data_IF_993098851578
#
_entry.id   IF_993098851578
#
_cell.length_a   1.000
_cell.length_b   1.000
_cell.length_c   1.000
_cell.angle_alpha   90.00
_cell.angle_beta   90.00
_cell.angle_gamma   90.00
#
_symmetry.space_group_name_H-M   'P 1'
#
loop_
_entity.id
_entity.type
_entity.pdbx_description
1 polymer ?
#
# COMPACT_ATOMS: atom_id res chain seq x y z
N UNK A 1 45.71 -0.79 27.26
CA UNK A 1 45.84 -1.02 26.14
C UNK A 1 44.78 -0.62 24.98
N UNK A 2 44.78 -0.25 24.26
CA UNK A 2 43.95 0.52 23.06
C UNK A 2 42.63 -0.87 23.09
N UNK A 3 41.21 -0.74 23.49
CA UNK A 3 40.31 -2.04 23.46
C UNK A 3 39.82 -1.39 22.04
N UNK A 4 39.81 -2.71 21.35
CA UNK A 4 39.72 -2.67 20.09
C UNK A 4 37.80 -3.39 20.10
N UNK A 5 37.26 -3.15 18.82
CA UNK A 5 35.79 -3.38 18.72
C UNK A 5 36.33 -4.71 17.34
N UNK A 6 35.81 -6.36 18.48
CA UNK A 6 35.40 -7.34 17.76
C UNK A 6 34.36 -7.51 16.61
N UNK A 7 34.32 -7.84 15.35
CA UNK A 7 32.35 -8.31 14.86
C UNK A 7 33.19 -9.83 14.12
N UNK A 8 31.75 -10.25 14.07
CA UNK A 8 32.27 -11.70 13.62
C UNK A 8 32.29 -11.47 11.60
N UNK A 9 32.84 -12.11 11.57
CA UNK A 9 33.07 -11.80 9.43
C UNK A 9 31.63 -11.93 8.90
N UNK A 10 31.41 -10.49 8.54
CA UNK A 10 29.95 -10.50 8.00
C UNK A 10 29.52 -11.55 6.48
N UNK A 11 28.55 -11.71 6.17
CA UNK A 11 28.60 -12.63 4.92
C UNK A 11 28.86 -11.96 3.85
N UNK A 12 28.11 -12.66 2.38
CA UNK A 12 28.30 -11.89 1.49
C UNK A 12 27.26 -10.83 1.23
N UNK A 13 25.88 -11.08 1.63
CA UNK A 13 24.75 -9.81 1.62
C UNK A 13 25.17 -9.09 2.79
N UNK A 14 25.61 -9.18 3.60
CA UNK A 14 26.16 -8.43 4.89
C UNK A 14 27.32 -7.58 4.29
N UNK A 15 27.91 -8.13 3.18
CA UNK A 15 29.22 -7.49 2.87
C UNK A 15 29.13 -6.22 1.89
N UNK A 16 28.03 -6.66 1.40
CA UNK A 16 27.62 -5.68 0.05
C UNK A 16 26.90 -4.37 0.89
N UNK A 17 26.13 -4.77 1.95
CA UNK A 17 25.10 -3.42 2.40
C UNK A 17 26.27 -2.90 3.12
N UNK A 18 27.47 -3.18 3.91
CA UNK A 18 28.67 -2.65 4.12
C UNK A 18 28.81 -1.36 3.35
N UNK A 19 29.01 -2.39 2.16
CA UNK A 19 30.13 -1.49 0.85
C UNK A 19 29.10 -0.65 0.31
N UNK A 20 27.94 -0.60 -0.08
CA UNK A 20 26.55 0.94 -0.35
C UNK A 20 26.83 2.05 0.07
N UNK A 21 26.69 2.83 -1.22
CA UNK A 21 27.13 3.94 -1.00
C UNK A 21 25.91 4.76 -1.54
N UNK A 22 25.16 4.44 -2.03
CA UNK A 22 23.68 5.18 -2.42
C UNK A 22 23.45 6.06 -1.19
N UNK A 23 22.60 7.08 -1.53
CA UNK A 23 21.28 7.50 -0.01
C UNK A 23 20.52 7.47 0.63
N UNK A 24 20.00 5.94 -0.50
CA UNK A 24 19.09 5.10 0.77
C UNK A 24 19.07 4.25 0.58
N UNK A 25 19.83 3.05 1.36
CA UNK A 25 20.15 1.64 1.59
C UNK A 25 19.57 0.58 2.61
N UNK A 26 18.91 -0.06 1.92
CA UNK A 26 17.98 -1.08 2.51
C UNK A 26 18.24 -2.69 2.11
N UNK A 27 18.55 -3.41 3.25
CA UNK A 27 18.75 -4.56 3.54
C UNK A 27 17.49 -5.68 4.03
N UNK A 28 17.23 -6.28 3.75
CA UNK A 28 15.93 -7.58 4.21
C UNK A 28 15.53 -8.28 3.26
N UNK A 29 14.07 -7.97 3.66
CA UNK A 29 12.93 -9.02 2.45
C UNK A 29 12.47 -10.52 3.44
N UNK A 30 13.23 -10.98 3.59
CA UNK A 30 13.09 -12.37 4.85
C UNK A 30 13.24 -12.04 6.25
N UNK A 31 13.07 -13.25 7.19
CA UNK A 31 13.55 -13.36 8.51
C UNK A 31 14.60 -13.99 8.22
N UNK A 32 15.06 -13.58 9.56
CA UNK A 32 16.33 -15.01 9.68
C UNK A 32 17.66 -14.10 8.84
N UNK A 33 17.91 -13.40 8.15
CA UNK A 33 19.16 -12.29 7.22
C UNK A 33 19.86 -11.98 8.18
N UNK A 34 19.60 -11.96 9.01
CA UNK A 34 21.02 -11.17 9.85
C UNK A 34 20.48 -9.62 10.10
N UNK A 35 19.92 -8.86 9.75
CA UNK A 35 19.65 -7.35 9.71
C UNK A 35 19.61 -6.78 10.68
N UNK A 36 19.63 -6.82 11.65
CA UNK A 36 19.49 -6.16 12.88
C UNK A 36 21.15 -6.10 13.37
N UNK A 37 21.95 -7.39 13.34
CA UNK A 37 23.02 -7.26 13.60
C UNK A 37 24.01 -6.30 12.44
N UNK A 38 23.38 -6.44 11.59
CA UNK A 38 24.50 -5.81 9.92
C UNK A 38 24.28 -4.29 10.29
N UNK A 39 22.80 -3.69 10.55
CA UNK A 39 22.79 -2.56 10.70
C UNK A 39 23.85 -2.10 12.03
N UNK A 40 23.17 -2.85 13.34
CA UNK A 40 24.10 -2.36 14.79
C UNK A 40 25.74 -2.33 14.17
N UNK A 41 26.49 -2.98 13.52
CA UNK A 41 27.70 -3.27 13.11
C UNK A 41 28.08 -1.76 12.13
N UNK A 42 27.24 -1.75 11.29
CA UNK A 42 27.68 -0.45 10.33
C UNK A 42 26.95 1.24 11.06
N UNK A 43 26.41 1.19 11.78
CA UNK A 43 26.41 2.57 12.98
C UNK A 43 27.74 2.57 13.60
N UNK A 44 27.94 1.47 14.61
CA UNK A 44 29.24 1.70 14.84
C UNK A 44 30.21 1.54 14.36
N UNK A 45 30.75 1.20 13.19
CA UNK A 45 32.09 1.25 12.59
C UNK A 45 32.04 2.62 11.98
N UNK A 46 30.67 3.32 11.37
CA UNK A 46 30.71 4.75 10.96
C UNK A 46 30.98 5.70 11.94
N UNK A 47 30.55 5.70 13.52
CA UNK A 47 31.18 6.29 14.57
C UNK A 47 32.94 5.94 14.99
N UNK A 48 33.21 5.03 14.44
CA UNK A 48 35.19 4.68 14.64
C UNK A 48 35.28 5.46 13.25
N UNK A 49 34.81 5.29 12.21
CA UNK A 49 36.03 5.11 11.44
C UNK A 49 35.72 7.28 10.94
N UNK A 50 34.23 7.95 10.92
CA UNK A 50 34.54 9.08 10.84
C UNK A 50 34.09 9.99 12.13
N UNK A 51 35.15 10.76 12.46
CA UNK A 51 35.16 11.71 13.57
C UNK A 51 34.04 12.67 13.20
N UNK A 52 33.35 12.65 14.75
CA UNK A 52 32.26 14.29 14.84
C UNK A 52 31.14 13.66 13.92
N UNK A 53 30.80 12.17 13.18
CA UNK A 53 29.53 12.03 12.40
C UNK A 53 28.26 11.85 13.57
N UNK A 54 27.17 12.11 13.22
CA UNK A 54 26.08 11.91 13.65
C UNK A 54 25.34 11.30 13.29
N UNK A 55 24.99 10.19 13.84
CA UNK A 55 24.55 9.12 13.81
C UNK A 55 23.10 8.51 14.44
N UNK A 56 21.86 9.12 13.92
CA UNK A 56 20.65 8.34 14.38
C UNK A 56 20.07 6.90 14.30
N UNK A 57 20.03 6.22 15.17
CA UNK A 57 19.41 4.74 15.25
C UNK A 57 17.82 4.27 15.70
N UNK A 58 16.39 4.03 14.96
CA UNK A 58 15.90 4.67 15.19
C UNK A 58 14.92 3.29 15.16
N UNK A 59 13.69 3.05 15.82
CA UNK A 59 12.62 1.73 15.66
C UNK A 59 11.23 2.57 16.19
N UNK A 60 10.43 1.62 16.18
CA UNK A 60 8.82 1.97 16.01
C UNK A 60 8.76 2.32 17.59
N UNK A 61 9.19 1.40 18.70
CA UNK A 61 8.71 1.45 19.94
C UNK A 61 10.05 1.68 20.59
N UNK A 62 10.48 2.04 22.15
CA UNK A 62 11.76 1.85 22.80
C UNK A 62 11.86 0.64 23.82
N UNK A 63 11.36 0.36 23.81
CA UNK A 63 11.66 -1.12 24.31
C UNK A 63 12.15 -2.14 23.37
N UNK A 64 11.47 -2.61 22.18
CA UNK A 64 12.02 -3.11 21.32
C UNK A 64 13.78 -2.28 20.69
N UNK A 65 13.89 -1.37 20.12
CA UNK A 65 15.02 -0.48 20.23
C UNK A 65 16.21 -1.06 21.87
N UNK A 66 15.72 -0.80 22.75
CA UNK A 66 16.54 -1.65 23.79
C UNK A 66 16.94 -2.67 23.64
N UNK A 67 16.23 -3.44 23.77
CA UNK A 67 16.34 -5.34 23.97
C UNK A 67 17.05 -5.68 22.82
N UNK A 68 16.75 -5.15 21.41
CA UNK A 68 17.45 -4.88 20.38
C UNK A 68 18.55 -4.40 20.15
N UNK A 69 18.79 -3.76 19.92
CA UNK A 69 20.06 -2.38 19.42
C UNK A 69 20.84 -2.40 21.25
N UNK A 70 20.35 -1.61 21.46
CA UNK A 70 20.95 -0.68 23.21
C UNK A 70 21.88 -1.94 23.63
N UNK A 71 21.26 -2.54 24.09
CA UNK A 71 21.82 -3.25 25.59
C UNK A 71 22.88 -4.26 24.89
N UNK A 72 22.95 -4.54 23.31
CA UNK A 72 23.92 -5.23 22.70
C UNK A 72 25.00 -4.63 22.63
N UNK A 73 24.50 -3.10 22.17
CA UNK A 73 25.44 -1.84 21.27
C UNK A 73 26.42 -1.68 23.19
N UNK A 74 25.78 -1.83 24.15
CA UNK A 74 26.44 -1.47 25.39
C UNK A 74 27.65 -2.31 25.72
N UNK A 75 27.33 -3.96 25.35
CA UNK A 75 28.20 -4.80 25.63
C UNK A 75 29.41 -4.90 24.29
N UNK A 76 29.19 -4.68 23.43
CA UNK A 76 29.96 -4.05 22.51
C UNK A 76 31.32 -3.10 22.38
N UNK A 77 30.39 -1.72 23.03
CA UNK A 77 31.19 -0.44 23.18
C UNK A 77 31.62 -0.17 24.47
N UNK A 78 31.87 -1.19 25.38
CA UNK A 78 32.06 -0.86 26.69
C UNK A 78 33.95 -0.76 26.95
N UNK A 79 33.99 0.13 27.46
CA UNK A 79 35.07 1.32 27.34
C UNK A 79 35.80 1.54 26.32
N UNK A 80 34.98 1.57 25.00
CA UNK A 80 35.35 2.23 23.86
C UNK A 80 34.41 3.43 23.58
N UNK A 81 33.10 3.65 23.95
CA UNK A 81 32.55 4.72 23.99
C UNK A 81 31.48 4.89 25.74
N UNK A 82 31.26 6.04 25.86
CA UNK A 82 30.61 6.41 26.79
C UNK A 82 28.73 6.37 26.80
N UNK A 83 28.51 5.80 27.25
CA UNK A 83 26.94 5.95 27.48
C UNK A 83 26.20 7.10 28.49
N UNK A 84 25.45 8.16 27.40
CA UNK A 84 24.35 9.25 28.04
C UNK A 84 23.38 8.25 28.58
N UNK A 85 22.69 7.91 29.85
CA UNK A 85 21.46 7.55 29.43
C UNK A 85 20.23 8.71 29.40
N UNK A 86 20.64 9.90 29.62
CA UNK A 86 19.57 10.92 29.70
C UNK A 86 19.39 11.25 28.10
N UNK A 87 20.28 11.08 27.40
CA UNK A 87 20.27 11.16 25.58
C UNK A 87 20.14 10.26 25.15
N UNK A 88 19.97 8.91 25.78
CA UNK A 88 20.46 7.70 25.29
C UNK A 88 21.16 7.24 23.51
N UNK A 89 22.10 7.71 23.93
CA UNK A 89 23.03 8.41 23.16
C UNK A 89 24.96 7.17 23.62
N UNK A 90 25.41 6.95 23.01
CA UNK A 90 26.83 6.91 22.86
C UNK A 90 27.73 7.74 21.96
N UNK A 91 28.77 8.59 22.85
CA UNK A 91 29.56 9.70 23.06
C UNK A 91 31.37 8.65 22.44
N UNK A 92 31.58 8.47 21.22
CA UNK A 92 33.01 8.12 21.28
C UNK A 92 33.91 9.60 21.24
N UNK A 93 35.48 9.06 21.62
CA UNK A 93 36.65 9.67 21.89
C UNK A 93 36.97 10.75 20.75
N UNK A 94 36.53 10.19 19.31
CA UNK A 94 36.47 11.29 18.26
C UNK A 94 35.56 11.95 17.96
N UNK A 95 34.50 12.35 19.01
CA UNK A 95 33.51 13.41 18.65
C UNK A 95 32.20 12.79 18.24
N UNK A 96 31.92 11.47 17.68
CA UNK A 96 31.13 11.05 16.96
C UNK A 96 29.45 10.90 18.27
N UNK A 97 28.41 10.37 17.60
CA UNK A 97 27.85 10.03 18.52
C UNK A 97 26.43 8.98 17.64
N UNK A 98 26.27 8.17 18.25
CA UNK A 98 25.25 7.33 18.12
C UNK A 98 24.07 7.24 19.12
N UNK A 99 23.10 8.17 18.59
CA UNK A 99 21.66 8.37 19.25
C UNK A 99 20.53 7.08 18.85
N UNK A 100 19.90 6.87 19.92
CA UNK A 100 19.02 5.78 19.97
C UNK A 100 17.72 6.45 20.05
N UNK A 101 16.76 6.47 19.08
CA UNK A 101 15.75 7.48 19.22
C UNK A 101 14.44 5.74 18.85
N UNK A 102 12.71 6.85 18.97
CA UNK A 102 11.81 5.57 18.55
C UNK A 102 11.06 7.07 17.88
N UNK A 103 9.94 6.27 17.39
CA UNK A 103 8.81 7.18 16.92
C UNK A 103 7.53 6.11 16.76
N UNK A 104 6.37 6.62 17.61
CA UNK A 104 5.28 5.50 17.32
C UNK A 104 3.88 6.49 16.56
N UNK A 105 3.85 7.83 17.05
CA UNK A 105 3.17 8.95 16.32
C UNK A 105 3.83 9.70 15.71
N UNK A 106 3.15 10.83 15.04
CA UNK A 106 3.40 12.13 14.85
C UNK A 106 4.05 12.79 15.88
N UNK A 107 3.66 12.96 16.67
CA UNK A 107 4.36 13.96 18.09
C UNK A 107 5.80 13.60 18.63
N UNK A 108 5.70 12.59 18.39
CA UNK A 108 7.09 12.30 18.63
C UNK A 108 8.35 12.38 17.35
N UNK A 109 7.98 12.87 16.58
CA UNK A 109 8.33 13.41 15.08
C UNK A 109 9.25 14.65 15.09
N UNK A 110 8.35 15.59 16.26
CA UNK A 110 8.74 16.91 16.63
C UNK A 110 10.40 17.08 17.38
N UNK A 111 10.45 15.92 17.97
CA UNK A 111 12.02 15.68 18.88
C UNK A 111 13.21 15.69 18.14
N UNK A 112 12.68 15.50 16.91
CA UNK A 112 13.70 15.30 15.46
C UNK A 112 14.06 16.64 14.86
N UNK A 113 12.57 17.45 15.16
CA UNK A 113 13.05 18.47 14.01
C UNK A 113 14.09 19.62 14.74
N UNK A 114 14.57 20.12 13.47
CA UNK A 114 15.72 20.85 13.96
C UNK A 114 17.20 20.64 13.93
N UNK A 115 17.19 19.13 14.11
CA UNK A 115 17.90 18.14 14.11
C UNK A 115 18.33 17.81 13.06
N UNK A 116 20.21 17.81 12.76
CA UNK A 116 20.93 17.41 11.88
C UNK A 116 21.83 15.62 11.73
N UNK A 117 21.34 14.59 10.92
CA UNK A 117 21.62 13.58 11.14
C UNK A 117 22.89 13.19 9.73
N UNK A 118 24.27 12.75 10.23
CA UNK A 118 24.81 12.39 8.71
C UNK A 118 24.39 11.30 8.59
N UNK A 119 23.97 10.41 9.11
CA UNK A 119 23.37 9.09 9.33
C UNK A 119 21.99 8.71 10.14
N UNK A 120 21.46 8.12 9.40
CA UNK A 120 20.19 7.96 10.03
C UNK A 120 19.93 6.03 9.46
N UNK A 121 19.29 5.06 10.70
CA UNK A 121 18.86 4.04 10.47
C UNK A 121 17.77 3.85 10.96
N UNK A 122 16.68 3.65 10.17
CA UNK A 122 15.22 3.09 10.23
C UNK A 122 15.18 1.61 10.26
N UNK A 123 14.95 0.86 11.43
CA UNK A 123 14.79 -0.47 11.81
C UNK A 123 13.90 -0.84 11.69
N UNK A 124 13.25 -1.73 10.90
CA UNK A 124 12.20 -2.56 10.46
C UNK A 124 11.17 -1.17 10.07
N UNK A 125 11.71 -0.66 8.78
CA UNK A 125 11.35 0.51 8.63
C UNK A 125 9.83 0.62 7.96
N UNK A 126 9.45 -0.73 7.48
CA UNK A 126 8.03 -1.18 6.90
C UNK A 126 6.92 -0.91 8.34
N UNK A 127 7.42 -0.89 9.67
CA UNK A 127 6.54 -0.36 10.54
C UNK A 127 6.01 1.17 10.64
N UNK A 128 7.14 2.05 9.91
CA UNK A 128 6.82 3.55 9.69
C UNK A 128 5.70 4.06 8.96
N UNK A 129 4.95 4.74 9.00
CA UNK A 129 4.04 5.12 7.42
C UNK A 129 5.07 6.11 6.90
N UNK A 130 4.76 6.26 5.83
CA UNK A 130 5.46 7.22 4.33
C UNK A 130 5.90 8.67 5.09
N UNK A 131 5.14 9.35 6.20
CA UNK A 131 5.60 10.67 6.95
C UNK A 131 6.59 10.68 7.64
N UNK A 132 6.97 9.22 8.16
CA UNK A 132 7.99 9.69 8.98
C UNK A 132 9.25 9.96 8.26
N UNK A 133 9.34 8.61 7.44
CA UNK A 133 10.22 8.44 5.95
C UNK A 133 10.63 9.68 5.95
N UNK A 134 9.53 10.74 5.15
CA UNK A 134 9.82 12.13 4.82
C UNK A 134 10.14 12.62 5.70
N UNK A 135 9.98 12.73 7.04
CA UNK A 135 10.17 13.72 7.88
C UNK A 135 11.74 13.36 8.52
N UNK A 136 12.14 12.43 8.67
CA UNK A 136 13.44 12.10 8.61
C UNK A 136 14.75 12.08 7.82
N UNK A 137 14.10 12.75 6.24
CA UNK A 137 14.64 12.80 5.00
C UNK A 137 15.35 14.06 5.13
N UNK A 138 14.04 15.20 5.63
CA UNK A 138 14.75 16.64 6.17
C UNK A 138 15.78 16.70 7.30
N UNK A 139 16.05 15.32 7.94
CA UNK A 139 17.15 15.56 9.23
C UNK A 139 18.14 15.04 8.77
N UNK A 140 18.00 14.28 7.44
CA UNK A 140 19.19 13.34 6.96
C UNK A 140 20.45 14.83 6.12
N UNK A 141 20.99 15.40 6.74
CA UNK A 141 21.86 16.07 6.29
C UNK A 141 22.91 16.28 7.05
N UNK A 142 24.15 16.91 6.14
CA UNK A 142 25.64 17.05 6.57
C UNK A 142 25.46 17.83 8.25
N UNK A 143 25.96 17.19 9.26
CA UNK A 143 25.77 17.77 10.63
C UNK A 143 27.25 18.95 10.52
N UNK A 144 26.97 20.20 11.46
CA UNK A 144 28.34 20.81 11.58
C UNK A 144 29.39 19.92 12.35
N UNK A 145 29.04 19.29 12.92
CA UNK A 145 29.60 18.52 13.95
C UNK A 145 30.88 17.32 13.00
N UNK A 146 30.68 16.95 11.83
CA UNK A 146 31.60 16.13 11.15
C UNK A 146 32.64 16.81 10.72
N UNK A 147 33.79 16.64 10.74
CA UNK A 147 35.13 17.04 10.76
C UNK A 147 35.82 16.47 9.33
N UNK A 148 34.77 15.68 8.70
CA UNK A 148 35.57 14.61 7.35
C UNK A 148 34.48 14.72 6.07
N UNK A 149 34.49 15.07 5.06
CA UNK A 149 33.59 15.01 3.79
C UNK A 149 32.97 13.90 3.77
N UNK A 150 31.32 14.17 4.04
CA UNK A 150 30.52 12.76 4.48
C UNK A 150 29.30 12.91 3.54
N UNK A 151 28.80 12.31 2.58
CA UNK A 151 27.26 12.14 2.15
C UNK A 151 26.42 11.33 2.57
N UNK A 152 25.60 12.29 3.10
CA UNK A 152 24.30 11.80 4.01
C UNK A 152 23.76 10.48 3.63
N UNK A 153 23.38 9.37 4.38
CA UNK A 153 22.51 8.72 3.82
C UNK A 153 21.54 7.99 5.05
N UNK A 154 20.44 7.27 4.39
CA UNK A 154 19.54 6.39 5.06
C UNK A 154 20.11 5.08 4.94
N UNK A 155 19.60 3.93 6.04
CA UNK A 155 19.87 3.06 5.86
C UNK A 155 18.16 2.04 6.55
N UNK A 156 17.86 1.08 5.93
CA UNK A 156 16.70 0.45 6.20
C UNK A 156 16.90 -0.89 6.66
N UNK A 157 16.37 -1.45 7.74
CA UNK A 157 16.11 -3.15 7.54
C UNK A 157 14.40 -3.23 7.81
N UNK A 158 14.38 -3.93 6.82
CA UNK A 158 12.58 -4.39 6.44
C UNK A 158 11.82 -6.13 6.26
N UNK A 159 11.17 -6.37 6.52
CA UNK A 159 10.50 -7.32 6.19
C UNK A 159 9.01 -7.10 5.30
N UNK A 160 8.30 -7.70 4.52
CA UNK A 160 6.94 -7.71 4.19
C UNK A 160 5.95 -7.36 5.15
N UNK A 161 5.10 -6.67 4.98
CA UNK A 161 3.93 -6.60 5.88
C UNK A 161 4.15 -5.22 6.53
N UNK A 162 3.31 -4.58 7.74
CA UNK A 162 2.97 -3.30 8.01
C UNK A 162 2.36 -2.11 7.40
N UNK A 163 1.99 -1.11 8.01
CA UNK A 163 1.68 0.48 7.75
C UNK A 163 2.79 1.18 6.37
N UNK A 164 3.84 0.49 6.65
CA UNK A 164 4.62 1.32 5.82
C UNK A 164 5.25 0.59 4.38
N UNK A 165 4.43 -1.21 4.12
CA UNK A 165 4.47 -2.06 2.94
C UNK A 165 4.62 -0.90 1.90
N UNK A 166 3.39 -0.55 1.63
CA UNK A 166 3.22 0.23 0.54
C UNK A 166 4.61 1.20 -0.56
N UNK A 167 4.58 2.34 0.06
CA UNK A 167 5.81 3.40 -0.23
C UNK A 167 7.37 2.19 0.13
N UNK A 168 7.33 1.40 1.09
CA UNK A 168 8.68 1.18 1.07
C UNK A 168 8.87 0.54 -0.54
N UNK A 169 7.70 -1.08 -0.46
CA UNK A 169 7.50 -1.50 -2.14
C UNK A 169 7.62 -0.67 -3.07
N UNK A 170 7.13 0.31 -3.44
CA UNK A 170 7.43 1.64 -4.66
C UNK A 170 8.69 1.74 -4.46
N UNK A 171 9.41 2.43 -3.18
CA UNK A 171 10.42 3.01 -3.84
C UNK A 171 11.10 2.03 -3.98
N UNK A 172 12.05 0.58 -3.02
CA UNK A 172 12.91 -0.38 -3.06
C UNK A 172 12.46 -1.31 -4.16
N UNK A 173 11.38 -2.01 -4.20
CA UNK A 173 11.15 -3.26 -5.22
C UNK A 173 10.43 -2.78 -6.55
N UNK A 174 9.70 -2.13 -6.39
CA UNK A 174 8.54 -1.64 -7.85
C UNK A 174 9.79 -0.76 -8.16
N UNK A 175 10.36 -0.19 -7.87
CA UNK A 175 11.58 1.47 -8.62
C UNK A 175 10.16 2.42 -9.04
N UNK A 176 9.30 2.55 -8.31
CA UNK A 176 8.34 3.97 -8.71
C UNK A 176 8.98 5.40 -8.26
N UNK A 177 9.33 5.72 -8.90
CA UNK A 177 9.90 6.92 -8.54
C UNK A 177 8.61 8.05 -8.41
N UNK A 178 8.77 9.33 -7.65
CA UNK A 178 7.71 10.45 -8.21
C UNK A 178 8.57 11.76 -7.46
N UNK A 179 8.17 12.59 -8.48
CA UNK A 179 8.87 13.82 -8.32
C UNK A 179 10.55 14.24 -8.61
N UNK A 180 11.19 14.69 -7.55
CA UNK A 180 12.70 14.02 -7.07
C UNK A 180 13.55 13.31 -6.99
N UNK A 181 12.68 12.29 -6.47
CA UNK A 181 13.20 10.61 -6.70
C UNK A 181 13.95 10.10 -7.56
N UNK A 182 15.54 9.69 -7.45
CA UNK A 182 16.24 9.38 -8.67
C UNK A 182 16.56 8.13 -7.98
N UNK A 183 16.66 7.12 -9.28
CA UNK A 183 17.03 5.70 -9.21
C UNK A 183 18.15 5.16 -8.09
N UNK A 184 19.41 6.26 -8.83
CA UNK A 184 20.69 5.78 -8.32
C UNK A 184 20.79 6.45 -6.96
N UNK A 185 19.72 6.72 -6.13
CA UNK A 185 19.85 7.04 -5.40
C UNK A 185 19.26 5.95 -3.86
N UNK A 186 18.91 4.67 -4.74
CA UNK A 186 18.49 3.64 -4.24
C UNK A 186 18.84 2.34 -4.16
N UNK A 187 19.61 1.32 -3.37
CA UNK A 187 19.95 0.26 -3.23
C UNK A 187 19.07 -0.55 -2.89
N UNK A 188 18.42 -1.76 -2.69
CA UNK A 188 17.98 -2.80 -1.90
C UNK A 188 18.55 -4.00 -2.17
N UNK A 189 19.30 -4.60 -0.90
CA UNK A 189 20.19 -6.14 -0.63
C UNK A 189 19.15 -6.61 -0.24
N UNK A 190 18.23 -8.03 -0.99
CA UNK A 190 17.88 -8.87 -0.35
C UNK A 190 17.72 -10.23 0.22
N UNK A 191 18.09 -10.41 1.43
CA UNK A 191 18.43 -11.39 2.29
C UNK A 191 17.31 -12.19 2.89
N UNK A 192 17.40 -13.11 2.93
CA UNK A 192 17.09 -14.78 3.61
C UNK A 192 17.48 -15.32 4.60
N UNK A 193 17.03 -15.95 5.05
CA UNK A 193 17.76 -16.73 6.55
C UNK A 193 18.95 -18.10 5.89
N UNK A 194 18.35 -18.48 4.56
CA UNK A 194 19.87 -19.22 3.69
C UNK A 194 20.57 -18.64 3.91
N UNK A 195 20.73 -17.40 3.72
CA UNK A 195 22.05 -16.20 3.58
C UNK A 195 22.89 -16.51 4.73
N UNK A 196 22.13 -16.63 5.71
CA UNK A 196 22.69 -16.57 7.35
C UNK A 196 23.49 -18.00 7.85
N UNK A 197 24.57 -17.67 7.48
CA UNK A 197 25.40 -19.71 8.07
C UNK A 197 24.78 -20.01 9.21
N UNK A 198 25.48 -18.87 9.83
CA UNK A 198 25.43 -19.27 11.27
C UNK A 198 23.95 -19.19 12.37
N UNK A 199 22.33 -19.20 11.48
CA UNK A 199 21.48 -19.67 11.65
C UNK A 199 21.09 -20.87 11.27
N UNK A 200 21.71 -21.67 9.75
CA UNK A 200 21.71 -23.00 9.01
C UNK A 200 22.25 -23.99 9.84
N UNK A 201 23.54 -23.28 10.89
CA UNK A 201 24.27 -24.47 11.07
C UNK A 201 24.19 -24.37 12.72
N UNK A 202 23.41 -23.20 13.33
CA UNK A 202 23.51 -23.56 15.01
C UNK A 202 21.70 -23.25 15.00
N UNK A 203 20.82 -23.08 14.22
CA UNK A 203 19.22 -23.19 14.73
C UNK A 203 18.28 -23.83 13.80
N UNK A 204 18.90 -24.77 13.61
CA UNK A 204 17.76 -25.54 12.22
C UNK A 204 16.78 -25.66 12.17
N UNK A 205 16.33 -26.22 13.06
CA UNK A 205 14.63 -25.63 13.89
C UNK A 205 14.21 -24.36 13.82
N UNK A 206 14.70 -23.69 13.72
CA UNK A 206 14.13 -22.16 13.16
C UNK A 206 13.55 -22.23 11.98
N UNK A 207 15.16 -22.47 10.77
CA UNK A 207 14.23 -22.89 9.56
C UNK A 207 13.70 -23.41 9.37
N UNK A 208 13.55 -24.95 9.63
CA UNK A 208 12.30 -25.80 9.30
C UNK A 208 11.00 -24.78 10.15
N UNK A 209 10.76 -24.39 10.58
CA UNK A 209 9.50 -23.33 11.92
C UNK A 209 9.08 -22.47 10.69
N UNK A 210 10.17 -21.49 9.75
CA UNK A 210 9.41 -20.75 8.27
C UNK A 210 9.15 -21.98 7.62
N UNK A 211 10.01 -22.93 7.44
CA UNK A 211 9.25 -23.56 6.48
C UNK A 211 8.04 -24.38 6.36
N UNK A 212 7.47 -24.38 7.68
CA UNK A 212 6.36 -25.38 7.89
C UNK A 212 5.10 -23.66 7.93
N UNK A 213 5.19 -22.63 7.99
CA UNK A 213 4.66 -21.47 7.63
C UNK A 213 3.66 -21.77 6.73
N UNK A 214 2.61 -21.64 6.95
CA UNK A 214 1.22 -21.45 5.66
C UNK A 214 1.85 -21.08 4.47
N UNK A 215 1.45 -21.07 3.66
CA UNK A 215 1.70 -20.56 2.22
C UNK A 215 2.52 -19.50 2.03
N UNK A 216 1.00 -18.43 2.13
CA UNK A 216 1.38 -16.84 2.12
C UNK A 216 2.55 -16.57 3.22
N UNK A 217 2.46 -16.92 4.44
CA UNK A 217 3.34 -16.63 5.55
C UNK A 217 4.91 -17.08 4.92
N UNK A 218 4.89 -18.34 4.24
CA UNK A 218 5.97 -19.08 4.15
C UNK A 218 7.00 -17.70 2.90
N UNK A 219 6.05 -17.32 2.08
CA UNK A 219 5.75 -16.46 0.85
C UNK A 219 6.81 -15.20 1.08
N UNK A 220 6.66 -14.59 2.45
CA UNK A 220 6.44 -13.29 2.42
C UNK A 220 8.12 -13.88 3.58
N UNK A 221 7.71 -14.50 4.45
CA UNK A 221 8.68 -14.14 5.96
C UNK A 221 10.22 -15.54 5.14
N UNK A 222 9.79 -16.24 4.45
CA UNK A 222 10.93 -16.90 4.34
C UNK A 222 11.63 -16.79 2.87
N UNK A 223 10.78 -16.36 1.80
CA UNK A 223 11.14 -16.12 0.52
C UNK A 223 11.27 -14.51 0.88
N UNK A 224 11.03 -13.37 1.23
CA UNK A 224 10.69 -12.41 1.15
C UNK A 224 9.70 -11.77 -0.24
N UNK A 225 8.63 -12.43 -0.59
CA UNK A 225 7.90 -11.94 -1.79
C UNK A 225 7.30 -10.51 -0.77
N UNK A 226 7.42 -9.47 -1.80
CA UNK A 226 6.70 -8.38 -1.68
C UNK A 226 5.22 -8.36 -2.20
N UNK A 227 4.05 -9.31 -2.66
CA UNK A 227 3.27 -9.72 -3.19
C UNK A 227 2.48 -9.98 -2.47
N UNK A 228 2.61 -10.82 -1.09
CA UNK A 228 2.05 -11.34 -0.10
C UNK A 228 3.06 -10.74 1.29
N UNK A 229 2.08 -10.77 2.25
CA UNK A 229 2.36 -10.23 3.37
C UNK A 229 1.37 -10.65 4.96
N UNK A 230 1.72 -10.24 6.01
CA UNK A 230 1.42 -10.79 6.92
C UNK A 230 0.29 -9.56 7.25
N UNK A 231 -1.38 -9.75 7.01
CA UNK A 231 -2.02 -8.80 7.82
C UNK A 231 -2.92 -8.15 6.80
N UNK A 232 -2.20 -8.90 5.32
CA UNK A 232 -2.94 -8.40 4.13
C UNK A 232 -4.43 -8.85 3.78
N UNK A 233 -4.91 -8.23 3.51
CA UNK A 233 -6.73 -7.84 3.87
C UNK A 233 -7.45 -9.27 2.77
N UNK A 234 -6.97 -8.68 1.99
CA UNK A 234 -7.10 -9.83 0.21
C UNK A 234 -6.23 -10.46 -0.23
N UNK A 235 -5.90 -11.96 0.75
CA UNK A 235 -5.16 -12.70 -0.13
C UNK A 235 -5.58 -13.18 -0.78
N UNK A 236 -6.58 -13.56 -1.29
CA UNK A 236 -7.23 -14.42 -2.59
C UNK A 236 -6.99 -13.33 -3.68
N UNK A 237 -6.68 -12.05 -3.63
CA UNK A 237 -6.32 -11.27 -4.98
C UNK A 237 -4.47 -11.90 -5.58
N UNK A 238 -4.57 -12.52 -6.71
CA UNK A 238 -3.55 -12.64 -7.21
C UNK A 238 -3.40 -12.38 -8.81
N UNK A 239 -2.52 -11.26 -9.13
CA UNK A 239 -2.06 -10.73 -10.51
C UNK A 239 -2.76 -11.95 -11.51
N UNK A 240 -1.99 -13.01 -12.06
CA UNK A 240 -1.97 -13.90 -12.71
C UNK A 240 -3.64 -14.31 -12.86
N UNK A 241 -4.73 -14.21 -12.29
CA UNK A 241 -5.48 -15.04 -11.60
C UNK A 241 -6.82 -13.83 -12.16
N UNK A 242 -6.43 -12.85 -11.48
CA UNK A 242 -7.14 -11.63 -11.61
C UNK A 242 -7.54 -10.11 -12.65
N UNK A 243 -5.85 -10.53 -13.77
CA UNK A 243 -5.90 -9.33 -14.35
C UNK A 243 -5.96 -10.18 -15.78
N UNK A 244 -6.34 -9.57 -16.84
CA UNK A 244 -6.33 -10.00 -18.14
C UNK A 244 -5.79 -8.72 -19.05
N UNK A 245 -5.44 -9.08 -20.21
CA UNK A 245 -5.16 -8.14 -21.21
C UNK A 245 -6.74 -7.62 -21.67
N UNK A 246 -6.59 -6.44 -22.13
CA UNK A 246 -7.59 -5.54 -22.11
C UNK A 246 -8.34 -6.24 -24.06
N UNK A 247 -9.98 -6.41 -23.83
CA UNK A 247 -10.70 -6.75 -25.06
C UNK A 247 -11.76 -5.96 -25.48
N UNK A 248 -11.98 -5.66 -26.35
CA UNK A 248 -13.64 -5.47 -26.54
C UNK A 248 -14.93 -5.79 -26.05
N UNK A 249 -15.11 -4.70 -24.89
CA UNK A 249 -16.49 -5.68 -24.38
C UNK A 249 -17.81 -5.49 -25.03
N UNK A 250 -18.60 -6.26 -25.72
CA UNK A 250 -19.35 -6.95 -25.71
C UNK A 250 -20.88 -6.03 -25.63
N UNK A 251 -21.18 -5.43 -26.91
CA UNK A 251 -22.26 -4.30 -26.67
C UNK A 251 -23.86 -4.70 -25.50
N UNK A 252 -24.12 -6.26 -25.64
CA UNK A 252 -25.19 -7.10 -24.92
C UNK A 252 -24.86 -6.74 -23.48
N UNK A 253 -23.46 -6.90 -22.74
CA UNK A 253 -22.99 -6.79 -21.44
C UNK A 253 -23.64 -5.52 -20.71
N UNK A 254 -24.38 -5.15 -19.81
CA UNK A 254 -24.57 -4.44 -18.85
C UNK A 254 -23.44 -3.51 -18.77
N UNK A 255 -22.91 -2.25 -18.78
CA UNK A 255 -22.09 -1.93 -18.13
C UNK A 255 -22.39 -0.80 -16.99
N UNK A 256 -21.87 -0.84 -15.85
CA UNK A 256 -21.85 -0.35 -14.60
C UNK A 256 -20.76 1.18 -14.71
N UNK A 257 -21.12 2.09 -13.90
CA UNK A 257 -19.64 2.97 -13.00
C UNK A 257 -19.53 2.55 -11.66
N UNK A 258 -18.93 3.16 -11.34
CA UNK A 258 -18.46 3.00 -9.92
C UNK A 258 -17.28 4.13 -9.40
N UNK A 259 -17.37 4.59 -8.35
CA UNK A 259 -16.56 5.77 -7.88
C UNK A 259 -16.26 5.59 -6.33
N UNK A 260 -15.09 6.23 -5.82
CA UNK A 260 -15.13 6.63 -4.58
C UNK A 260 -14.62 8.15 -4.63
N UNK A 261 -15.25 8.96 -4.05
CA UNK A 261 -15.42 10.41 -4.54
C UNK A 261 -14.27 11.29 -2.94
N UNK A 262 -12.96 11.78 -2.64
CA UNK A 262 -12.61 12.70 -1.84
C UNK A 262 -12.29 13.70 -2.39
N UNK A 263 -12.10 15.09 -1.95
CA UNK A 263 -11.55 16.00 -2.21
C UNK A 263 -10.06 16.21 -2.85
N UNK A 264 -9.75 15.01 -2.07
CA UNK A 264 -7.68 14.55 -2.42
C UNK A 264 -7.71 13.32 -3.43
N UNK A 265 -8.29 12.74 -3.50
CA UNK A 265 -8.78 11.48 -4.46
C UNK A 265 -9.89 11.03 -4.86
N UNK A 266 -10.28 10.93 -6.60
CA UNK A 266 -10.97 10.68 -7.17
C UNK A 266 -10.86 9.08 -7.81
N UNK A 267 -10.93 8.16 -7.12
CA UNK A 267 -11.06 6.86 -7.89
C UNK A 267 -12.38 6.18 -8.12
N UNK A 268 -12.63 5.94 -10.19
CA UNK A 268 -14.11 5.76 -10.94
C UNK A 268 -13.28 4.51 -11.60
N UNK A 269 -14.12 3.57 -11.73
CA UNK A 269 -14.16 2.51 -12.41
C UNK A 269 -15.51 2.12 -13.34
N UNK A 270 -15.08 1.71 -14.88
CA UNK A 270 -16.54 0.95 -15.61
C UNK A 270 -16.07 -0.27 -15.29
N UNK A 271 -17.52 -1.04 -14.98
CA UNK A 271 -17.61 -2.09 -15.23
C UNK A 271 -18.56 -3.00 -15.61
N UNK A 272 -18.26 -3.98 -16.76
CA UNK A 272 -18.74 -5.07 -17.50
C UNK A 272 -19.43 -6.41 -17.07
N UNK A 273 -20.43 -6.96 -16.93
CA UNK A 273 -21.03 -7.97 -16.48
C UNK A 273 -21.28 -8.96 -17.76
N UNK A 274 -20.54 -9.79 -17.83
CA UNK A 274 -20.39 -10.99 -19.08
C UNK A 274 -22.27 -11.54 -18.65
N UNK A 275 -22.59 -13.11 -19.30
CA UNK A 275 -23.83 -13.54 -18.92
C UNK A 275 -23.28 -14.60 -17.84
N UNK A 276 -21.62 -14.86 -17.45
CA UNK A 276 -21.39 -15.81 -16.28
C UNK A 276 -21.51 -15.30 -14.93
N UNK A 277 -22.09 -13.78 -14.92
CA UNK A 277 -21.83 -13.59 -13.47
C UNK A 277 -20.46 -12.81 -13.54
N UNK A 278 -19.44 -12.88 -14.51
CA UNK A 278 -18.22 -12.18 -14.06
C UNK A 278 -18.50 -10.80 -14.54
N UNK A 279 -18.05 -10.23 -13.66
CA UNK A 279 -17.45 -8.32 -13.88
C UNK A 279 -15.84 -8.20 -14.21
N UNK A 280 -15.98 -7.41 -15.52
CA UNK A 280 -14.66 -7.09 -15.99
C UNK A 280 -14.53 -5.59 -16.06
N UNK A 281 -13.55 -5.06 -14.84
CA UNK A 281 -13.12 -3.65 -14.30
C UNK A 281 -12.05 -3.12 -15.44
N UNK A 282 -12.94 -2.78 -17.01
CA UNK A 282 -12.43 -2.31 -17.76
C UNK A 282 -11.59 -0.93 -18.43
N UNK A 283 -12.23 0.18 -17.88
CA UNK A 283 -11.63 1.42 -17.05
C UNK A 283 -11.30 2.01 -16.04
N UNK A 284 -10.48 3.02 -15.69
CA UNK A 284 -9.66 3.42 -14.44
C UNK A 284 -9.91 5.06 -14.41
N UNK A 285 -10.09 5.59 -13.73
CA UNK A 285 -9.77 6.91 -13.39
C UNK A 285 -9.57 7.39 -11.82
N UNK A 286 -8.20 7.38 -11.46
CA UNK A 286 -7.71 7.67 -10.64
C UNK A 286 -6.49 9.15 -10.57
N UNK A 287 -7.48 10.19 -9.80
CA UNK A 287 -6.83 11.16 -9.72
C UNK A 287 -6.87 11.61 -8.77
N UNK A 288 -5.89 12.71 -8.36
CA UNK A 288 -5.83 13.13 -6.82
C UNK A 288 -4.72 14.00 -6.64
N UNK A 289 -4.04 14.46 -5.19
CA UNK A 289 -3.13 15.63 -5.10
C UNK A 289 -2.01 14.99 -4.81
N UNK A 290 -1.88 13.20 -4.35
CA UNK A 290 -0.69 12.83 -4.96
C UNK A 290 -0.24 12.26 -5.89
N UNK A 291 -1.29 12.67 -7.36
CA UNK A 291 -0.01 12.46 -8.50
C UNK A 291 0.12 13.71 -9.03
N UNK A 292 1.30 13.79 -9.15
CA UNK A 292 1.99 15.30 -9.93
C UNK A 292 1.78 14.68 -11.25
N UNK A 293 2.15 15.93 -11.94
CA UNK A 293 1.79 16.02 -13.28
C UNK A 293 3.20 15.69 -14.00
N UNK A 294 3.28 15.35 -15.26
CA UNK A 294 4.20 15.54 -15.94
C UNK A 294 5.64 16.79 -15.93
N UNK A 295 5.48 17.50 -14.71
CA UNK A 295 6.10 18.66 -14.72
C UNK A 295 6.23 18.57 -12.79
N UNK A 296 6.00 18.05 -12.15
CA UNK A 296 5.72 17.95 -10.71
C UNK A 296 5.29 18.37 -10.15
N UNK A 297 4.16 19.26 -10.69
CA UNK A 297 3.08 20.10 -9.98
C UNK A 297 2.32 19.16 -8.94
N UNK A 298 2.14 19.41 -7.83
CA UNK A 298 0.77 18.03 -7.13
C UNK A 298 -0.08 18.50 -8.33
N UNK A 299 -0.99 17.07 -7.97
CA UNK A 299 -2.16 17.16 -8.50
C UNK A 299 -3.72 17.72 -8.06
N UNK A 300 -4.29 18.42 -8.90
CA UNK A 300 -5.56 19.33 -7.99
C UNK A 300 -6.63 18.17 -7.79
N UNK A 301 -7.18 18.56 -6.58
CA UNK A 301 -8.10 17.86 -6.40
C UNK A 301 -9.54 18.09 -6.95
N UNK A 302 -9.98 17.03 -7.89
CA UNK A 302 -11.95 17.18 -8.46
C UNK A 302 -12.98 18.02 -7.89
N UNK A 303 -13.57 19.18 -8.04
CA UNK A 303 -14.56 19.50 -7.36
C UNK A 303 -15.41 18.62 -7.60
N UNK A 304 -16.85 18.48 -7.47
CA UNK A 304 -17.58 17.01 -7.32
C UNK A 304 -18.51 17.49 -9.22
N UNK A 305 -18.65 19.02 -9.61
CA UNK A 305 -18.74 18.99 -11.04
C UNK A 305 -17.94 18.44 -12.04
N UNK A 306 -16.28 18.53 -11.44
CA UNK A 306 -15.48 18.11 -12.65
C UNK A 306 -14.79 16.62 -12.30
N UNK A 307 -15.56 16.13 -11.43
CA UNK A 307 -15.62 14.11 -10.99
C UNK A 307 -16.59 14.00 -11.96
N UNK A 308 -17.67 15.27 -12.29
CA UNK A 308 -19.00 14.36 -13.35
C UNK A 308 -18.93 14.64 -14.17
N UNK A 309 -18.16 15.65 -15.18
CA UNK A 309 -17.61 15.75 -16.16
C UNK A 309 -16.48 14.78 -16.75
N UNK A 310 -15.28 14.61 -16.27
CA UNK A 310 -14.83 13.83 -15.69
C UNK A 310 -15.37 12.47 -16.53
N UNK A 311 -16.23 11.78 -15.34
CA UNK A 311 -17.13 10.35 -16.21
C UNK A 311 -17.87 10.58 -16.98
N UNK A 312 -18.60 11.62 -17.71
CA UNK A 312 -19.10 11.90 -19.15
C UNK A 312 -17.37 11.99 -20.34
N UNK A 313 -17.17 12.61 -19.83
CA UNK A 313 -15.76 12.72 -20.89
C UNK A 313 -15.15 11.17 -20.80
N UNK A 314 -14.97 10.64 -20.18
CA UNK A 314 -14.28 9.36 -20.45
C UNK A 314 -15.40 7.68 -20.67
N UNK A 315 -16.55 8.15 -20.40
CA UNK A 315 -17.67 7.15 -21.04
C UNK A 315 -17.61 7.73 -22.69
N UNK A 316 -17.31 6.92 -23.89
CA UNK A 316 -17.69 7.03 -25.12
C UNK A 316 -19.03 6.99 -25.42
N UNK A 317 -19.87 7.90 -26.22
CA UNK A 317 -21.16 8.11 -26.49
C UNK A 317 -22.06 6.84 -27.00
N UNK A 318 -21.36 5.77 -27.70
CA UNK A 318 -21.61 4.45 -27.80
C UNK A 318 -21.65 3.41 -26.84
N UNK A 319 -21.48 3.90 -25.16
CA UNK A 319 -21.68 3.05 -24.43
C UNK A 319 -22.63 3.61 -23.50
N UNK A 320 -23.81 2.48 -23.53
CA UNK A 320 -24.77 2.75 -22.45
C UNK A 320 -24.28 2.04 -21.54
N UNK A 321 -24.51 3.38 -19.92
CA UNK A 321 -24.54 2.94 -18.81
C UNK A 321 -25.81 2.61 -18.29
N UNK A 322 -25.47 0.88 -17.52
CA UNK A 322 -26.95 0.73 -16.87
C UNK A 322 -27.33 1.64 -15.70
N UNK A 323 -26.38 2.22 -14.60
CA UNK A 323 -26.25 2.62 -13.68
C UNK A 323 -24.71 2.80 -12.93
N UNK A 324 -25.19 4.12 -12.13
CA UNK A 324 -23.59 4.55 -11.31
C UNK A 324 -24.12 4.86 -9.84
N UNK A 325 -23.18 3.47 -9.63
CA UNK A 325 -22.94 3.51 -7.90
C UNK A 325 -22.13 4.29 -7.44
N UNK A 326 -22.88 5.00 -6.23
CA UNK A 326 -22.24 5.72 -5.50
C UNK A 326 -22.25 5.78 -3.95
N UNK A 327 -21.70 6.13 -2.93
CA UNK A 327 -21.92 5.93 -1.59
C UNK A 327 -22.57 6.89 -1.22
N UNK A 328 -23.47 6.69 0.47
CA UNK A 328 -24.66 7.24 0.45
C UNK A 328 -24.39 8.70 0.78
N UNK A 329 -22.81 9.09 1.34
CA UNK A 329 -22.41 10.90 1.68
C UNK A 329 -22.65 11.47 0.45
N UNK A 330 -23.10 10.93 -0.74
CA UNK A 330 -22.83 11.97 -1.92
C UNK A 330 -24.38 11.71 -1.94
N UNK A 331 -25.25 11.76 -0.91
CA UNK A 331 -26.86 12.69 -0.50
C UNK A 331 -26.52 13.95 0.16
N UNK A 332 -25.62 13.90 0.92
CA UNK A 332 -25.69 14.45 2.21
C UNK A 332 -25.85 16.36 1.36
N UNK A 333 -26.19 17.26 1.89
CA UNK A 333 -26.45 18.40 1.59
C UNK A 333 -25.34 19.11 2.10
N UNK A 334 -24.84 20.05 1.25
CA UNK A 334 -23.73 20.87 1.50
C UNK A 334 -24.17 22.41 2.00
N UNK A 335 -23.06 22.79 3.03
CA UNK A 335 -23.97 24.01 4.04
C UNK A 335 -23.96 25.56 3.05
N UNK A 336 -23.14 25.50 2.16
CA UNK A 336 -22.95 26.79 1.83
C UNK A 336 -24.04 27.03 0.06
N UNK A 337 -24.17 25.53 -0.57
CA UNK A 337 -25.15 25.60 -1.61
C UNK A 337 -26.01 24.94 -1.48
N UNK A 338 -26.23 24.41 -0.75
CA UNK A 338 -27.93 23.68 0.27
C UNK A 338 -27.85 22.28 -0.93
N UNK A 339 -27.11 22.05 -1.91
CA UNK A 339 -27.19 21.16 -2.45
C UNK A 339 -26.31 19.70 -2.26
N UNK A 340 -26.99 18.49 -2.62
CA UNK A 340 -25.88 17.19 -2.50
C UNK A 340 -25.25 17.07 -3.78
N UNK A 341 -24.31 16.18 -3.66
CA UNK A 341 -23.28 15.75 -4.47
C UNK A 341 -23.73 15.34 -5.87
N UNK A 342 -24.99 14.07 -4.86
CA UNK A 342 -26.04 13.31 -6.43
C UNK A 342 -26.65 14.50 -7.01
N UNK A 343 -27.27 15.82 -6.79
CA UNK A 343 -27.96 16.81 -7.02
C UNK A 343 -26.98 17.19 -8.42
N UNK A 344 -25.81 17.53 -8.13
CA UNK A 344 -25.10 17.65 -8.96
C UNK A 344 -24.18 17.32 -10.20
N UNK A 345 -24.19 15.82 -10.06
CA UNK A 345 -23.76 14.81 -10.31
C UNK A 345 -24.81 14.52 -11.25
N UNK A 346 -26.30 14.80 -10.80
CA UNK A 346 -27.46 14.69 -12.19
C UNK A 346 -27.61 15.57 -12.84
N UNK A 347 -27.38 16.88 -12.37
CA UNK A 347 -27.35 18.10 -13.53
C UNK A 347 -26.55 18.02 -14.61
N UNK A 348 -25.64 17.62 -14.29
CA UNK A 348 -24.27 17.04 -14.89
C UNK A 348 -24.63 15.82 -16.38
N UNK A 349 -25.83 15.20 -16.12
CA UNK A 349 -26.39 13.94 -17.00
C UNK A 349 -25.37 12.61 -16.06
N UNK A 350 -25.00 12.62 -14.74
CA UNK A 350 -24.58 11.74 -14.30
C UNK A 350 -25.67 11.34 -12.88
N UNK A 351 -26.98 10.61 -13.20
CA UNK A 351 -27.62 9.62 -12.37
C UNK A 351 -27.11 9.18 -11.63
N UNK A 352 -27.02 8.70 -10.13
CA UNK A 352 -25.88 8.36 -8.84
C UNK A 352 -27.06 7.21 -8.43
N UNK A 353 -27.05 6.02 -8.45
CA UNK A 353 -27.26 5.12 -7.62
C UNK A 353 -26.85 4.83 -6.04
N UNK A 354 -27.56 4.97 -5.40
CA UNK A 354 -27.62 5.10 -3.91
C UNK A 354 -26.96 3.55 -3.37
N UNK A 355 -25.47 3.06 -2.96
CA UNK A 355 -25.12 2.04 -2.32
C UNK A 355 -25.09 1.36 -0.79
N UNK A 356 -25.48 0.63 -0.45
CA UNK A 356 -24.49 0.59 1.04
C UNK A 356 -23.41 1.22 1.23
N UNK A 357 -23.42 1.89 2.91
CA UNK A 357 -22.09 1.70 3.37
C UNK A 357 -21.33 0.82 4.32
N UNK A 358 -22.04 -0.03 4.50
CA UNK A 358 -21.60 -1.07 5.40
C UNK A 358 -20.13 -1.32 4.52
N UNK A 359 -19.35 -1.25 5.81
CA UNK A 359 -18.08 -1.44 5.03
C UNK A 359 -17.48 -3.06 5.49
N UNK A 360 -18.00 -3.35 6.41
CA UNK A 360 -17.57 -4.72 6.75
C UNK A 360 -18.21 -5.94 6.16
N UNK A 361 -19.42 -5.83 5.50
CA UNK A 361 -20.30 -6.22 5.27
C UNK A 361 -19.76 -6.19 3.32
N UNK A 362 -19.48 -5.12 2.93
CA UNK A 362 -18.99 -4.61 1.78
C UNK A 362 -17.45 -5.79 1.43
N UNK A 363 -16.58 -5.43 2.44
CA UNK A 363 -15.34 -5.61 2.21
C UNK A 363 -15.60 -7.83 2.37
N UNK A 364 -16.23 -8.36 2.70
CA UNK A 364 -16.95 -9.63 3.16
C UNK A 364 -17.38 -9.98 1.93
N UNK A 365 -18.34 -9.32 1.43
CA UNK A 365 -18.29 -9.66 -0.38
C UNK A 365 -17.77 -9.09 -1.23
N UNK A 366 -16.67 -8.20 -1.33
CA UNK A 366 -15.64 -8.45 -2.48
C UNK A 366 -14.75 -9.54 -2.24
N UNK A 367 -14.23 -9.97 -1.02
CA UNK A 367 -13.23 -11.27 -1.10
C UNK A 367 -14.24 -11.99 -1.36
N UNK A 368 -15.57 -12.79 -1.38
CA UNK A 368 -16.13 -13.36 -2.07
C UNK A 368 -15.83 -13.80 -3.36
N UNK A 369 -16.15 -12.34 -4.05
CA UNK A 369 -15.84 -12.23 -5.68
C UNK A 369 -14.44 -12.22 -5.84
N UNK A 370 -13.85 -12.30 -5.10
CA UNK A 370 -12.25 -12.42 -5.63
C UNK A 370 -11.89 -14.04 -5.38
N UNK A 371 -13.09 -15.10 -4.57
CA UNK A 371 -12.69 -16.14 -4.56
C UNK A 371 -12.62 -16.63 -6.22
N UNK A 372 -12.09 -17.93 -5.93
CA UNK A 372 -12.07 -18.97 -7.65
C UNK A 372 -13.42 -19.61 -7.24
N UNK A 373 -14.44 -19.40 -8.35
CA UNK A 373 -16.07 -20.13 -8.48
C UNK A 373 -15.57 -21.67 -8.87
N UNK A 374 -16.15 -22.63 -8.26
CA UNK A 374 -15.39 -24.27 -8.81
C UNK A 374 -16.43 -24.71 -9.76
N UNK A 375 -17.81 -24.10 -10.48
CA UNK A 375 -17.98 -24.05 -11.64
C UNK A 375 -17.20 -23.36 -12.84
N UNK A 376 -16.54 -22.42 -12.38
CA UNK A 376 -16.50 -21.85 -13.69
C UNK A 376 -14.85 -21.81 -13.72
N UNK A 377 -14.10 -22.15 -12.55
CA UNK A 377 -12.47 -22.28 -12.66
C UNK A 377 -12.22 -20.85 -12.47
N UNK A 378 -12.72 -19.65 -12.06
CA UNK A 378 -12.85 -18.27 -12.65
C UNK A 378 -13.36 -17.33 -11.20
N UNK A 379 -12.75 -16.29 -10.89
CA UNK A 379 -12.91 -15.20 -9.96
C UNK A 379 -14.04 -14.76 -10.58
N UNK A 380 -15.26 -13.99 -9.41
CA UNK A 380 -16.10 -13.07 -10.46
C UNK A 380 -15.60 -11.75 -10.62
N UNK A 381 -14.60 -11.40 -10.25
CA UNK A 381 -13.75 -10.39 -10.56
C UNK A 381 -12.76 -10.46 -11.40
N UNK A 382 -12.60 -9.94 -12.52
CA UNK A 382 -11.30 -9.63 -13.29
C UNK A 382 -11.07 -7.95 -14.03
N UNK A 383 -10.09 -8.03 -13.77
CA UNK A 383 -9.35 -6.37 -13.95
C UNK A 383 -8.21 -6.69 -15.15
N UNK A 384 -8.69 -5.48 -15.93
CA UNK A 384 -8.13 -5.32 -17.42
C UNK A 384 -6.85 -4.76 -16.30
N UNK A 385 -5.44 -5.14 -17.50
CA UNK A 385 -4.09 -4.67 -16.73
C UNK A 385 -4.17 -2.80 -16.75
N UNK A 386 -5.06 -2.36 -17.75
CA UNK A 386 -4.75 -0.95 -17.52
C UNK A 386 -5.19 -0.26 -16.58
N UNK A 387 -6.45 -0.91 -16.00
CA UNK A 387 -6.98 -0.41 -14.31
C UNK A 387 -5.44 -0.56 -13.61
N UNK A 388 -4.33 -0.03 -13.49
CA UNK A 388 -3.08 -0.15 -13.20
C UNK A 388 -3.12 -0.20 -11.95
N UNK A 389 -3.86 0.95 -11.06
CA UNK A 389 -3.86 1.37 -9.62
C UNK A 389 -4.92 0.88 -9.02
N UNK A 390 -5.82 0.13 -9.19
CA UNK A 390 -6.82 -1.07 -8.89
C UNK A 390 -5.91 -2.38 -8.38
N UNK A 391 -5.25 -2.70 -9.37
CA UNK A 391 -4.25 -3.97 -9.02
C UNK A 391 -3.07 -3.56 -8.75
N UNK A 392 -2.77 -2.26 -8.20
CA UNK A 392 -1.40 -2.43 -7.52
C UNK A 392 -2.08 -1.79 -5.84
N UNK A 393 -3.20 -1.29 -5.85
CA UNK A 393 -3.86 -0.93 -4.66
C UNK A 393 -4.31 -2.04 -3.57
N UNK A 394 -5.30 -2.60 -4.34
CA UNK A 394 -6.07 -3.97 -4.17
C UNK A 394 -5.11 -4.98 -2.93
N UNK A 395 -4.37 -5.51 -3.99
CA UNK A 395 -3.22 -6.41 -2.69
C UNK A 395 -2.41 -5.17 -1.29
N UNK A 396 -2.21 -4.46 -0.89
CA UNK A 396 -2.13 -3.29 -0.06
C UNK A 396 -2.72 -2.96 0.89
N UNK A 397 -4.07 -3.46 0.89
CA UNK A 397 -4.90 -3.15 1.69
C UNK A 397 -4.62 -4.54 2.97
N UNK A 398 -4.44 -3.62 4.14
CA UNK A 398 -4.22 -4.17 5.37
C UNK A 398 -6.08 -4.08 6.36
N UNK A 399 -5.40 -5.38 7.43
CA UNK A 399 -6.27 -5.68 8.58
C UNK A 399 -6.59 -4.31 9.58
N UNK A 400 -7.47 -3.70 9.67
CA UNK A 400 -7.53 -2.93 10.74
C UNK A 400 -6.86 -3.19 12.05
N UNK A 401 -5.82 -2.29 12.57
CA UNK A 401 -5.69 -2.79 14.09
C UNK A 401 -6.43 -3.04 15.17
N UNK A 402 -7.59 -1.76 15.16
CA UNK A 402 -8.80 -2.37 15.73
C UNK A 402 -9.70 -3.13 15.69
N UNK A 403 -10.06 -3.26 14.56
CA UNK A 403 -11.03 -4.42 13.89
C UNK A 403 -11.13 -4.79 12.96
N UNK A 404 -10.01 -6.23 13.37
CA UNK A 404 -9.85 -7.10 12.28
C UNK A 404 -10.88 -7.31 10.87
N UNK A 405 -11.98 -7.20 10.74
CA UNK A 405 -12.72 -7.50 9.90
C UNK A 405 -13.25 -6.13 8.72
N UNK A 406 -12.48 -5.19 9.23
CA UNK A 406 -12.25 -4.13 8.49
C UNK A 406 -11.03 -3.66 8.00
N UNK A 407 -10.62 -3.11 6.98
CA UNK A 407 -9.91 -2.54 5.71
C UNK A 407 -9.35 -1.25 6.58
N UNK A 408 -7.78 -1.30 6.93
CA UNK A 408 -7.51 -0.18 7.55
C UNK A 408 -7.84 1.14 6.88
N UNK A 409 -7.44 2.13 7.80
CA UNK A 409 -7.69 3.22 6.79
C UNK A 409 -6.78 3.90 6.24
N UNK A 410 -5.60 3.58 7.42
CA UNK A 410 -3.95 4.42 6.31
C UNK A 410 -3.27 3.52 5.89
N UNK A 411 -2.61 3.37 4.84
CA UNK A 411 -2.11 5.10 3.86
C UNK A 411 -3.63 5.10 3.14
N UNK A 412 -4.19 6.34 3.36
CA UNK A 412 -5.41 6.74 2.39
C UNK A 412 -5.56 6.42 1.00
N UNK A 413 -3.85 6.77 0.36
CA UNK A 413 -4.13 6.30 -0.34
C UNK A 413 -4.08 5.53 -1.26
N UNK A 414 -4.11 4.37 -0.61
CA UNK A 414 -4.19 2.56 -0.61
C UNK A 414 -5.81 2.37 -0.97
N UNK A 415 -6.62 2.60 -0.20
CA UNK A 415 -8.13 2.89 -0.03
C UNK A 415 -9.14 2.85 -0.74
N UNK A 416 -8.85 4.31 -1.60
CA UNK A 416 -9.76 4.38 -2.20
C UNK A 416 -10.27 3.73 -3.62
N UNK A 417 -9.14 2.87 -4.73
CA UNK A 417 -9.48 2.21 -5.11
C UNK A 417 -10.42 1.35 -5.15
N UNK A 418 -9.80 0.92 -4.03
CA UNK A 418 -10.51 -0.77 -3.71
C UNK A 418 -12.18 -0.23 -2.78
N UNK A 419 -12.28 0.98 -2.31
CA UNK A 419 -13.79 1.28 -1.91
C UNK A 419 -14.62 1.51 -3.01
N UNK A 420 -14.20 2.37 -3.80
CA UNK A 420 -14.66 2.19 -4.98
C UNK A 420 -15.14 0.75 -5.51
N UNK A 421 -14.85 -0.22 -5.79
CA UNK A 421 -14.56 -1.75 -6.16
C UNK A 421 -15.75 -2.55 -4.99
N UNK A 422 -15.73 -1.89 -3.44
CA UNK A 422 -16.86 -2.66 -2.39
C UNK A 422 -18.03 -1.83 -2.81
N UNK A 423 -18.36 -0.13 -3.25
CA UNK A 423 -19.54 -0.32 -3.89
C UNK A 423 -20.08 -1.06 -4.66
N UNK A 424 -19.17 -0.82 -5.70
CA UNK A 424 -19.71 -1.84 -7.25
C UNK A 424 -20.49 -3.15 -6.59
N UNK A 425 -19.72 -4.33 -5.68
CA UNK A 425 -20.11 -5.31 -5.12
C UNK A 425 -21.36 -5.05 -4.54
N UNK A 426 -21.29 -4.06 -3.71
CA UNK A 426 -23.14 -3.76 -2.43
C UNK A 426 -23.73 -3.74 -3.47
N UNK A 427 -23.67 -3.03 -4.55
CA UNK A 427 -24.98 -2.35 -5.41
C UNK A 427 -25.48 -3.75 -6.07
N UNK A 428 -24.78 -5.03 -5.85
CA UNK A 428 -25.29 -6.15 -6.93
C UNK A 428 -25.88 -6.08 -7.71
N UNK A 429 -24.19 -5.83 -8.94
CA UNK A 429 -25.06 -5.55 -10.29
C UNK A 429 -25.80 -7.02 -10.70
N UNK A 430 -26.16 -6.45 -11.61
CA UNK A 430 -26.93 -8.06 -12.23
C UNK A 430 -26.10 -8.52 -13.74
N UNK A 431 -25.99 -9.85 -14.19
CA UNK A 431 -25.05 -10.43 -15.31
C UNK A 431 -25.92 -10.28 -16.46
N UNK A 432 -25.21 -10.02 -17.20
CA UNK A 432 -25.92 -10.24 -18.94
C UNK A 432 -27.07 -10.99 -18.84
N UNK A 433 -28.07 -10.78 -19.53
CA UNK A 433 -29.14 -12.13 -19.75
C UNK A 433 -28.73 -12.36 -21.13
N UNK A 434 -28.59 -13.97 -21.28
CA UNK A 434 -28.45 -14.97 -22.54
C UNK A 434 -29.53 -14.18 -23.42
N UNK A 435 -28.82 -14.17 -24.49
CA UNK A 435 -30.63 -13.70 -25.64
C UNK A 435 -31.24 -14.96 -25.64
N UNK A 436 -31.98 -14.73 -25.21
CA UNK A 436 -33.07 -16.10 -25.11
C UNK A 436 -33.73 -16.34 -27.03
N UNK A 437 -33.32 -17.70 -27.24
CA UNK A 437 -33.12 -17.54 -28.50
C UNK A 437 -34.99 -17.56 -28.75
N UNK A 438 -35.49 -16.73 -29.35
CA UNK A 438 -36.51 -16.22 -29.84
C UNK A 438 -37.16 -17.67 -30.62
N UNK A 439 -37.39 -18.34 -30.11
CA UNK A 439 -38.51 -19.43 -30.42
C UNK A 439 -39.14 -18.86 -32.03
N UNK A 440 -38.27 -18.71 -33.26
CA UNK A 440 -39.32 -17.94 -34.14
C UNK A 440 -40.34 -18.53 -34.81
N UNK A 441 -40.79 -20.04 -33.68
CA UNK A 441 -42.58 -20.34 -34.03
C UNK A 441 -43.38 -20.45 -33.08
N UNK A 442 -43.23 -18.88 -32.27
CA UNK A 442 -44.36 -18.77 -31.30
C UNK A 442 -45.55 -17.47 -31.85
N UNK A 443 -46.24 -17.87 -32.34
CA UNK A 443 -47.50 -16.70 -32.81
C UNK A 443 -47.53 -16.38 -31.41
N UNK A 444 -47.35 -14.63 -31.50
CA UNK A 444 -47.91 -13.87 -30.64
C UNK A 444 -49.38 -14.06 -30.97
N UNK A 445 -50.08 -14.79 -30.07
CA UNK A 445 -51.56 -14.99 -29.48
C UNK A 445 -52.07 -13.72 -29.23
N UNK A 446 -52.61 -12.48 -30.26
CA UNK A 446 -53.05 -11.39 -30.09
C UNK A 446 -54.59 -11.06 -29.25
N UNK A 447 -55.17 -12.45 -29.19
CA UNK A 447 -56.25 -12.72 -29.18
C UNK A 447 -56.89 -13.72 -27.72
N UNK A 448 -56.63 -12.98 -26.65
CA UNK A 448 -57.61 -13.09 -25.02
C UNK A 448 -56.67 -12.03 -24.50
N UNK A 449 -57.70 -11.62 -23.74
CA UNK A 449 -58.19 -9.93 -22.74
C UNK A 449 -57.99 -8.79 -22.96
N UNK A 450 -58.62 -7.83 -24.08
CA UNK A 450 -59.69 -7.09 -24.41
C UNK A 450 -60.92 -7.09 -24.18
N UNK A 451 -61.77 -7.12 -23.41
CA UNK A 451 -62.66 -7.22 -22.94
C UNK A 451 -63.06 -7.53 -21.55
N UNK A 452 -62.57 -6.36 -20.69
CA UNK A 452 -63.43 -6.29 -19.30
C UNK A 452 -62.84 -4.66 -18.58
N UNK A 453 -62.99 -3.50 -19.64
CA UNK A 453 -62.69 -2.16 -18.91
C UNK A 453 -63.38 -1.17 -19.38
N UNK A 454 -64.51 -1.56 -19.88
CA UNK A 454 -65.88 -0.17 -20.17
C UNK A 454 -66.83 -1.06 -19.58
N UNK A 455 -66.89 -0.57 -18.75
CA UNK A 455 -68.52 -0.29 -17.45
C UNK A 455 -68.25 0.39 -16.37
N UNK A 456 -68.48 1.78 -16.10
CA UNK A 456 -68.27 2.37 -14.77
C UNK A 456 -69.40 3.59 -15.23
N UNK A 457 -70.21 3.38 -15.65
CA UNK A 457 -71.77 3.93 -15.73
C UNK A 457 -71.85 4.86 -14.12
N UNK A 458 -72.07 5.73 -14.45
CA UNK A 458 -72.75 6.97 -13.09
C UNK A 458 -73.88 6.48 -12.18
N UNK A 459 -73.79 6.81 -11.13
CA UNK A 459 -74.68 7.06 -10.04
C UNK A 459 -74.18 7.85 -8.69
#
# INVERSE_FOLDING_TARGET
MKKSVRFVRPYPKQQAFLRAKTARIAYGGARGGGKSEIARMKAILLCLKYPGIQVLFMRRTYPELKENHLLPARKILNGIAKYSSMDKAFEFPNGSRLKFGYCRNDSDLLQYQGQAYDVIFLEECTQFPENVYTTMTESNRTSPLIQVSFKPRMYFTCNPGGVGHAWFKRLFIDREYRNQERPDDYTMIQATVYDNEYLMKHSPDYVRALENLPEDRKRAMLYGDWNVFEGQYFPEFRTGLHTCAPFGIPSSWPRYRVFDYGFDMFAAYWVAMDETGTAYVYREVYEGKDKADQYGNPGEGLTIAQAAERLNRLTPRNEEIFCTFAPPDMWNRQRDTGRSAAEIFAAYGVPLYKVSNDRVQGWWELKDWLKVRPETEKPRIVIFETCANLIRTLPLCQHDEKNPDDVAKDPHEVTHAPDALRYFVSGQPLAAQTPNEWDEDTPLDYDEEVEDFYDYDGG
#
